data_IF_659456279227
#
_entry.id   IF_659456279227
#
_cell.length_a   1.000
_cell.length_b   1.000
_cell.length_c   1.000
_cell.angle_alpha   90.00
_cell.angle_beta   90.00
_cell.angle_gamma   90.00
#
_symmetry.space_group_name_H-M   'P 1'
#
loop_
_entity.id
_entity.type
_entity.pdbx_description
1 polymer ?
#
# COMPACT_ATOMS: atom_id res chain seq x y z
N UNK A 1 -23.08 10.36 8.30
CA UNK A 1 -21.71 10.12 7.48
C UNK A 1 -22.03 8.39 7.50
N UNK A 2 -21.44 7.68 6.71
CA UNK A 2 -21.09 6.25 6.97
C UNK A 2 -19.66 6.16 6.46
N UNK A 3 -18.63 5.33 7.07
CA UNK A 3 -17.13 4.96 7.37
C UNK A 3 -17.28 4.33 6.16
N UNK A 4 -16.49 5.04 5.45
CA UNK A 4 -15.50 4.52 3.68
C UNK A 4 -14.68 3.51 4.27
N UNK A 5 -14.57 2.56 3.69
CA UNK A 5 -13.25 1.28 3.26
C UNK A 5 -12.56 1.25 1.59
N UNK A 6 -11.61 0.98 1.50
CA UNK A 6 -11.69 0.72 0.40
C UNK A 6 -9.84 -0.45 0.55
N UNK A 7 -9.67 -1.23 -0.52
CA UNK A 7 -8.52 -2.19 -0.14
C UNK A 7 -7.26 -1.65 -1.67
N UNK A 8 -6.22 -2.18 -0.74
CA UNK A 8 -4.76 -1.46 -1.50
C UNK A 8 -4.15 -2.86 -1.52
N UNK A 9 -3.24 -2.76 -2.54
CA UNK A 9 -1.91 -3.83 -2.56
C UNK A 9 -0.73 -3.12 -2.60
N UNK A 10 0.24 -4.09 -1.75
CA UNK A 10 1.40 -3.41 -1.09
C UNK A 10 2.45 -2.84 -2.69
N UNK A 11 1.83 -3.03 -3.90
CA UNK A 11 2.85 -2.43 -4.91
C UNK A 11 2.20 -1.12 -5.22
N UNK A 12 1.24 -0.54 -4.08
CA UNK A 12 0.66 0.85 -4.18
C UNK A 12 -0.39 1.53 -4.96
N UNK A 13 -1.01 0.60 -5.41
CA UNK A 13 -2.21 1.07 -5.97
C UNK A 13 -3.85 0.52 -4.82
N UNK A 14 -4.88 1.17 -5.08
CA UNK A 14 -6.28 1.26 -4.28
C UNK A 14 -6.65 -0.02 -4.73
N UNK A 15 -6.52 -0.76 -5.62
CA UNK A 15 -6.73 -1.79 -6.12
C UNK A 15 -6.36 -3.03 -7.22
N UNK A 16 -6.34 -4.05 -7.02
CA UNK A 16 -5.43 -4.94 -7.87
C UNK A 16 -6.21 -4.69 -9.63
N UNK A 17 -6.85 -3.91 -9.85
CA UNK A 17 -7.42 -3.38 -11.48
C UNK A 17 -6.87 -2.63 -11.68
N UNK A 18 -6.22 -1.23 -10.65
CA UNK A 18 -5.81 -0.05 -10.86
C UNK A 18 -6.46 1.11 -11.07
N UNK A 19 -7.53 0.92 -10.00
CA UNK A 19 -8.10 2.28 -9.62
C UNK A 19 -6.84 2.68 -8.40
N UNK A 20 -6.50 3.81 -8.84
CA UNK A 20 -5.95 4.72 -7.86
C UNK A 20 -6.42 5.30 -7.48
N UNK A 21 -7.58 5.49 -6.73
CA UNK A 21 -9.00 7.03 -6.39
C UNK A 21 -10.18 6.37 -5.63
N UNK A 22 -10.51 6.49 -4.72
CA UNK A 22 -11.74 6.40 -4.62
C UNK A 22 -12.42 7.99 -4.43
N UNK A 23 -13.86 7.75 -3.67
CA UNK A 23 -14.65 9.22 -3.30
C UNK A 23 -15.32 8.83 -2.21
N UNK A 24 -14.98 9.82 -0.71
CA UNK A 24 -15.48 9.29 0.52
C UNK A 24 -17.18 10.17 0.40
N UNK A 25 -17.18 11.06 -0.64
CA UNK A 25 -18.49 11.90 -0.49
C UNK A 25 -19.63 11.39 -1.67
N UNK A 26 -19.94 10.48 -1.39
CA UNK A 26 -20.96 9.65 -2.52
C UNK A 26 -22.49 10.41 -2.36
N UNK A 27 -23.32 10.90 -3.23
CA UNK A 27 -24.13 11.82 -3.62
C UNK A 27 -25.07 10.97 -4.33
N UNK A 28 -24.51 9.33 -4.87
CA UNK A 28 -25.51 8.49 -5.94
C UNK A 28 -26.35 7.77 -4.17
N UNK A 29 -27.50 7.29 -5.17
CA UNK A 29 -28.25 6.97 -4.38
C UNK A 29 -27.97 5.22 -4.44
N UNK A 30 -27.82 4.97 -2.77
CA UNK A 30 -26.97 3.59 -2.68
C UNK A 30 -26.89 3.39 -0.94
N UNK A 31 -26.42 2.30 -0.28
CA UNK A 31 -26.37 2.31 1.19
C UNK A 31 -25.33 3.04 1.66
N UNK A 32 -24.83 3.75 1.39
CA UNK A 32 -23.49 5.01 1.58
C UNK A 32 -23.44 5.91 1.48
N UNK A 33 -24.93 6.67 1.03
CA UNK A 33 -25.01 8.05 0.21
C UNK A 33 -24.85 9.33 1.68
N UNK A 34 -24.35 10.11 1.66
CA UNK A 34 -23.73 10.89 2.01
C UNK A 34 -25.30 12.16 1.94
N UNK A 35 -25.54 12.69 2.68
CA UNK A 35 -26.98 13.23 2.47
C UNK A 35 -26.74 14.61 3.92
N UNK A 36 -27.34 15.69 3.44
CA UNK A 36 -27.57 16.57 4.27
C UNK A 36 -29.30 17.09 4.03
N UNK A 37 -30.00 17.25 5.52
CA UNK A 37 -31.53 17.58 5.29
C UNK A 37 -31.84 19.04 4.51
N UNK A 38 -30.43 20.11 4.62
CA UNK A 38 -30.95 20.98 4.00
C UNK A 38 -30.70 20.86 2.05
N UNK A 39 -31.69 21.06 1.21
CA UNK A 39 -32.08 20.90 -0.09
C UNK A 39 -30.69 21.44 -1.03
N UNK A 40 -30.19 22.11 -0.01
CA UNK A 40 -28.92 22.93 -1.32
C UNK A 40 -27.66 23.07 -0.67
N UNK A 41 -27.56 22.26 0.26
CA UNK A 41 -26.13 22.07 1.06
C UNK A 41 -25.09 21.02 -0.18
N UNK A 42 -23.55 22.44 0.02
CA UNK A 42 -22.74 21.30 -0.74
C UNK A 42 -21.60 21.07 0.03
N UNK A 43 -21.64 19.35 -0.01
CA UNK A 43 -20.91 18.71 0.96
C UNK A 43 -19.53 19.33 0.51
N UNK A 44 -18.46 19.12 1.42
CA UNK A 44 -16.86 19.21 0.92
C UNK A 44 -15.92 19.07 2.18
N UNK A 45 -15.09 18.46 2.11
CA UNK A 45 -13.78 17.74 2.99
C UNK A 45 -13.09 18.60 3.50
N UNK A 46 -13.04 19.39 4.64
CA UNK A 46 -12.39 20.06 5.17
C UNK A 46 -11.17 20.09 5.80
N UNK A 47 -10.98 18.61 6.48
CA UNK A 47 -9.91 18.41 6.94
C UNK A 47 -9.89 17.11 6.95
N UNK A 48 -8.30 16.34 6.93
CA UNK A 48 -8.14 15.35 6.98
C UNK A 48 -7.29 14.84 8.04
N UNK A 49 -6.78 13.90 8.90
CA UNK A 49 -5.50 13.29 9.75
C UNK A 49 -5.74 11.65 9.38
N UNK A 50 -4.43 11.23 9.94
CA UNK A 50 -4.29 9.76 10.42
C UNK A 50 -5.19 9.96 11.77
N UNK A 51 -5.94 8.27 12.11
CA UNK A 51 -6.68 8.15 13.26
C UNK A 51 -5.18 8.53 14.53
N UNK A 52 -5.44 9.25 15.42
CA UNK A 52 -4.99 9.49 16.52
C UNK A 52 -3.85 10.92 16.57
N UNK A 53 -3.98 11.52 15.13
CA UNK A 53 -2.96 12.25 14.58
C UNK A 53 -3.22 14.04 14.59
N UNK A 54 -2.74 14.87 13.86
CA UNK A 54 -3.13 16.07 14.24
C UNK A 54 -3.91 16.26 12.84
N UNK A 55 -5.00 17.30 12.64
CA UNK A 55 -5.48 18.01 11.65
C UNK A 55 -5.07 18.43 10.73
N UNK A 56 -4.89 18.08 9.12
CA UNK A 56 -4.27 19.03 8.42
C UNK A 56 -5.45 19.45 7.45
N UNK A 57 -5.51 21.02 7.28
CA UNK A 57 -6.35 21.85 6.29
C UNK A 57 -6.28 20.98 4.73
N UNK A 58 -7.82 20.68 4.37
CA UNK A 58 -7.77 20.23 3.11
C UNK A 58 -8.18 21.81 2.06
N UNK A 59 -7.57 22.12 1.24
CA UNK A 59 -8.02 23.07 0.01
C UNK A 59 -8.75 23.24 -0.55
N UNK A 60 -9.69 24.32 -0.22
CA UNK A 60 -11.18 24.34 -0.98
C UNK A 60 -11.04 24.24 -2.41
N UNK A 61 -11.75 23.28 -3.23
CA UNK A 61 -12.05 23.23 -4.48
C UNK A 61 -10.73 22.19 -5.34
N UNK A 62 -10.21 21.76 -4.00
CA UNK A 62 -9.03 20.83 -4.40
C UNK A 62 -9.75 19.27 -4.93
N UNK A 63 -8.75 18.27 -5.64
CA UNK A 63 -9.24 16.91 -5.71
C UNK A 63 -7.86 16.15 -5.21
N UNK A 64 -8.33 15.05 -5.50
CA UNK A 64 -6.54 14.34 -5.29
C UNK A 64 -5.45 14.73 -5.99
N UNK A 65 -5.45 14.23 -7.26
CA UNK A 65 -4.56 14.99 -8.11
C UNK A 65 -4.50 16.42 -8.66
N UNK A 66 -5.43 17.14 -7.65
CA UNK A 66 -4.89 18.80 -8.04
C UNK A 66 -5.41 19.41 -6.82
N UNK A 67 -4.17 19.84 -6.31
CA UNK A 67 -4.00 20.25 -4.84
C UNK A 67 -4.28 19.74 -3.80
N UNK A 68 -4.26 18.63 -4.22
CA UNK A 68 -4.87 17.47 -2.48
C UNK A 68 -3.96 17.53 -1.51
N UNK A 69 -4.66 17.42 -0.23
CA UNK A 69 -3.82 17.21 0.80
C UNK A 69 -3.27 15.90 1.26
N UNK A 70 -1.67 15.89 1.41
CA UNK A 70 -1.55 14.51 1.45
C UNK A 70 -1.27 14.41 3.19
N UNK A 71 -1.48 13.00 3.91
CA UNK A 71 -1.59 12.57 4.98
C UNK A 71 -0.80 11.67 5.82
N UNK A 72 0.44 11.09 5.69
CA UNK A 72 1.18 9.86 6.03
C UNK A 72 0.51 8.83 6.77
N UNK A 73 -0.09 7.55 6.32
CA UNK A 73 -0.38 6.76 7.69
C UNK A 73 0.92 6.09 8.10
N UNK A 74 0.59 4.65 8.64
CA UNK A 74 1.59 3.54 9.24
C UNK A 74 1.92 3.07 7.36
N UNK A 75 1.59 2.39 6.85
CA UNK A 75 1.56 1.23 5.68
C UNK A 75 1.43 2.71 4.49
N UNK A 76 1.32 3.51 4.55
CA UNK A 76 1.20 4.44 3.03
C UNK A 76 0.84 5.60 2.90
N UNK A 77 0.51 6.36 2.34
CA UNK A 77 0.19 7.65 2.44
C UNK A 77 -0.75 8.11 1.36
N UNK A 78 -2.27 8.59 2.01
CA UNK A 78 -3.19 9.01 1.39
C UNK A 78 -3.47 10.64 0.72
N UNK A 79 -3.98 10.88 -0.01
CA UNK A 79 -3.85 12.05 -0.83
C UNK A 79 -5.31 12.30 -0.58
N UNK A 80 -5.84 13.38 -0.25
CA UNK A 80 -7.67 13.70 -0.22
C UNK A 80 -7.98 14.94 -0.83
N UNK A 81 -8.85 15.51 -1.92
CA UNK A 81 -9.60 17.01 -2.62
C UNK A 81 -10.64 16.88 -1.93
N UNK A 82 -10.91 18.64 -1.79
CA UNK A 82 -12.11 19.03 -0.75
C UNK A 82 -13.48 18.48 -2.03
N UNK A 83 -13.24 18.30 -2.93
CA UNK A 83 -14.63 17.02 -4.03
C UNK A 83 -14.39 15.95 -2.88
N UNK A 84 -13.99 15.24 -2.11
CA UNK A 84 -14.37 13.99 -1.39
C UNK A 84 -13.08 12.84 -2.21
N UNK A 85 -12.76 13.03 -3.55
CA UNK A 85 -11.57 12.14 -3.74
C UNK A 85 -10.63 11.89 -3.47
N UNK A 86 -10.02 10.69 -3.46
CA UNK A 86 -8.35 10.75 -2.71
C UNK A 86 -7.73 9.45 -3.90
N UNK A 87 -6.49 9.88 -3.31
CA UNK A 87 -5.91 8.04 -3.78
C UNK A 87 -4.40 7.51 -2.32
N UNK A 88 -4.57 6.58 -2.46
CA UNK A 88 -3.54 6.03 -1.24
C UNK A 88 -2.28 4.94 -2.36
N UNK A 89 -1.60 5.35 -1.28
CA UNK A 89 -0.21 4.59 -1.90
C UNK A 89 0.73 4.42 -1.13
N UNK A 90 0.78 2.66 -1.03
CA UNK A 90 1.15 1.78 0.26
C UNK A 90 2.66 1.88 0.32
N UNK A 91 3.61 2.06 1.20
CA UNK A 91 5.07 2.31 1.50
C UNK A 91 5.76 0.88 1.85
N UNK A 92 6.99 0.81 1.57
CA UNK A 92 8.18 0.06 1.99
C UNK A 92 7.74 -0.78 3.00
N UNK A 93 6.88 -0.72 4.02
CA UNK A 93 6.50 -1.28 5.32
C UNK A 93 5.23 -2.49 5.00
N UNK A 94 5.06 -2.59 3.84
CA UNK A 94 3.80 -3.73 3.27
C UNK A 94 4.51 -4.62 2.53
N UNK A 95 6.33 -4.16 2.35
CA UNK A 95 7.05 -5.14 1.28
C UNK A 95 6.91 -6.63 1.96
N UNK A 96 6.85 -6.79 3.15
CA UNK A 96 6.87 -8.58 3.62
C UNK A 96 5.43 -9.25 4.14
N UNK A 97 4.24 -8.32 3.35
CA UNK A 97 3.54 -9.19 3.62
C UNK A 97 3.21 -10.44 2.87
N UNK A 98 2.90 -11.35 3.17
CA UNK A 98 2.24 -13.04 2.30
C UNK A 98 1.32 -12.54 1.56
N UNK A 99 0.96 -13.31 0.43
CA UNK A 99 -0.40 -13.82 -0.18
C UNK A 99 -1.16 -14.47 1.07
N UNK A 100 -2.04 -13.49 1.40
CA UNK A 100 -3.14 -13.41 2.69
C UNK A 100 -3.39 -12.69 4.00
N UNK A 101 -1.97 -12.17 3.76
CA UNK A 101 -1.86 -11.36 4.76
C UNK A 101 -2.59 -10.19 4.86
N UNK A 102 -3.17 -9.17 5.48
CA UNK A 102 -3.38 -7.75 5.74
C UNK A 102 -3.22 -6.35 6.58
N UNK A 103 -3.14 -5.21 6.21
CA UNK A 103 -2.59 -4.23 7.36
C UNK A 103 -3.80 -3.53 7.55
N UNK A 104 -3.53 -2.50 7.77
CA UNK A 104 -4.81 -1.26 7.66
C UNK A 104 -4.38 0.01 8.45
N UNK A 105 -4.58 0.97 7.46
CA UNK A 105 -4.19 2.33 8.00
C UNK A 105 -5.61 3.34 7.93
N UNK A 106 -6.18 4.15 8.91
CA UNK A 106 -7.18 4.51 9.41
C UNK A 106 -6.84 6.29 9.36
N UNK A 107 -7.62 7.01 8.57
CA UNK A 107 -7.72 7.96 8.41
C UNK A 107 -8.87 8.71 8.82
N UNK A 108 -9.72 10.05 9.19
CA UNK A 108 -10.14 10.60 9.93
C UNK A 108 -10.67 11.98 9.07
N UNK A 109 -11.55 12.24 8.41
CA UNK A 109 -11.93 13.48 7.27
C UNK A 109 -13.14 14.12 8.11
N UNK A 110 -13.20 15.33 8.19
CA UNK A 110 -14.00 16.65 8.38
C UNK A 110 -14.75 16.59 6.69
N UNK A 111 -16.05 16.58 7.18
CA UNK A 111 -17.36 16.51 5.89
C UNK A 111 -17.99 18.17 6.54
N UNK A 112 -17.94 19.01 5.47
CA UNK A 112 -18.58 20.09 5.73
C UNK A 112 -19.70 20.86 5.07
N UNK A 113 -20.90 21.27 5.12
CA UNK A 113 -21.95 21.87 4.34
C UNK A 113 -22.00 23.05 4.24
N UNK A 114 -20.48 24.07 4.76
CA UNK A 114 -20.86 25.06 4.89
C UNK A 114 -21.49 25.98 5.97
N UNK A 115 -21.69 25.40 7.00
CA UNK A 115 -22.70 25.28 8.32
C UNK A 115 -22.03 24.83 9.66
N UNK A 116 -22.28 23.92 9.32
CA UNK A 116 -22.02 22.53 10.00
C UNK A 116 -20.96 21.95 9.85
N UNK A 117 -20.10 21.00 10.75
CA UNK A 117 -19.16 19.54 10.42
C UNK A 117 -19.18 18.74 11.28
N UNK A 118 -19.29 17.61 10.01
CA UNK A 118 -19.02 15.57 10.79
C UNK A 118 -17.80 15.66 10.30
N UNK A 119 -17.54 14.64 11.55
CA UNK A 119 -16.93 13.17 11.00
C UNK A 119 -16.61 12.05 10.65
N UNK A 120 -15.86 11.51 10.02
CA UNK A 120 -15.58 10.17 9.38
C UNK A 120 -14.63 9.57 9.20
N UNK A 121 -14.80 8.05 9.18
CA UNK A 121 -13.27 7.41 9.20
C UNK A 121 -13.51 6.53 7.80
N UNK A 122 -12.14 6.84 6.71
CA UNK A 122 -12.34 6.26 5.98
C UNK A 122 -10.87 4.98 6.43
N UNK A 123 -11.10 3.70 5.93
CA UNK A 123 -10.22 2.15 6.65
C UNK A 123 -9.44 1.95 4.89
N UNK A 124 -8.46 2.21 4.82
CA UNK A 124 -7.79 1.30 3.52
C UNK A 124 -6.80 -0.31 4.50
N UNK A 125 -7.07 -0.87 3.62
CA UNK A 125 -6.46 -2.18 3.84
C UNK A 125 -5.98 -2.87 2.89
N UNK A 126 -4.39 -2.55 3.37
CA UNK A 126 -3.54 -3.24 2.17
C UNK A 126 -3.64 -5.01 2.55
N UNK A 127 -3.31 -5.76 1.06
CA UNK A 127 -3.24 -6.97 1.03
C UNK A 127 -2.20 -7.11 0.32
N UNK A 128 -1.62 -8.14 1.48
CA UNK A 128 -0.06 -8.72 0.57
C UNK A 128 0.00 -9.43 -0.78
N UNK A 129 0.76 -9.51 -1.09
CA UNK A 129 1.32 -10.52 -2.05
C UNK A 129 2.23 -11.70 -2.52
N UNK A 130 2.07 -12.65 -2.67
CA UNK A 130 3.51 -13.44 -3.11
C UNK A 130 4.37 -12.53 -3.59
N UNK A 131 6.06 -12.25 -3.16
CA UNK A 131 6.86 -11.98 -3.87
C UNK A 131 7.75 -13.08 -4.63
N UNK A 132 8.20 -12.75 -5.88
CA UNK A 132 8.90 -13.27 -6.32
C UNK A 132 10.25 -13.40 -5.60
N UNK A 133 10.71 -14.80 -6.02
CA UNK A 133 12.90 -14.63 -4.95
C UNK A 133 13.23 -14.20 -6.23
N UNK A 134 14.44 -13.92 -5.65
CA UNK A 134 15.38 -12.88 -6.66
C UNK A 134 16.35 -13.90 -6.36
N UNK A 135 17.32 -14.63 -7.94
CA UNK A 135 18.39 -15.40 -7.93
C UNK A 135 19.87 -13.88 -8.42
N UNK A 136 20.56 -14.22 -8.05
CA UNK A 136 21.66 -13.96 -8.56
C UNK A 136 22.28 -15.17 -10.18
N UNK A 137 23.65 -14.49 -10.64
CA UNK A 137 24.10 -15.08 -11.65
C UNK A 137 25.23 -15.81 -10.46
N UNK A 138 25.94 -17.04 -11.00
CA UNK A 138 26.68 -17.69 -9.95
C UNK A 138 27.73 -18.03 -11.04
N UNK A 139 28.91 -17.68 -11.46
CA UNK A 139 30.12 -17.98 -11.95
C UNK A 139 30.99 -19.19 -11.48
N UNK A 140 30.70 -20.34 -11.89
CA UNK A 140 32.28 -21.05 -11.35
C UNK A 140 32.91 -21.42 -12.25
N UNK A 141 34.33 -20.95 -12.01
CA UNK A 141 35.02 -21.23 -12.64
C UNK A 141 35.83 -22.49 -12.22
N UNK A 142 36.19 -23.48 -13.37
CA UNK A 142 36.45 -24.78 -13.70
C UNK A 142 37.76 -25.05 -14.19
N UNK A 143 39.52 -25.49 -13.83
CA UNK A 143 40.53 -25.74 -14.58
C UNK A 143 40.34 -26.84 -15.30
N UNK A 144 41.24 -27.06 -16.11
CA UNK A 144 41.05 -28.18 -16.87
C UNK A 144 41.49 -29.62 -16.03
N UNK A 145 41.90 -29.51 -14.52
CA UNK A 145 42.43 -30.69 -14.28
C UNK A 145 40.69 -31.01 -12.93
N UNK A 146 40.29 -30.22 -13.11
CA UNK A 146 38.47 -30.30 -12.26
C UNK A 146 39.12 -30.63 -11.04
N UNK A 147 40.04 -29.67 -10.41
CA UNK A 147 39.96 -29.23 -9.10
C UNK A 147 39.99 -28.01 -8.56
N UNK A 148 39.43 -27.96 -8.02
CA UNK A 148 39.14 -26.46 -6.86
C UNK A 148 40.30 -26.62 -5.89
N UNK A 149 41.25 -25.71 -5.67
CA UNK A 149 42.09 -25.58 -4.66
C UNK A 149 41.06 -25.72 -3.03
N UNK A 150 39.67 -25.37 -3.35
CA UNK A 150 39.08 -25.38 -1.77
C UNK A 150 37.66 -26.04 -1.59
N UNK A 151 37.61 -26.90 -2.79
CA UNK A 151 36.48 -27.53 -2.64
C UNK A 151 36.66 -28.92 -2.70
N UNK A 152 38.04 -29.17 -3.30
CA UNK A 152 38.28 -30.59 -3.78
C UNK A 152 37.54 -31.03 -5.14
N UNK A 153 38.23 -32.51 -5.90
CA UNK A 153 37.72 -32.56 -7.01
C UNK A 153 36.30 -33.08 -6.87
N UNK A 154 35.38 -32.35 -7.76
CA UNK A 154 34.25 -32.44 -7.78
C UNK A 154 33.50 -32.98 -8.75
N UNK A 155 32.73 -34.03 -9.19
CA UNK A 155 32.29 -34.46 -10.27
C UNK A 155 30.99 -34.52 -10.71
N UNK A 156 30.59 -33.65 -10.29
CA UNK A 156 29.08 -32.79 -10.88
C UNK A 156 28.53 -31.76 -9.46
N UNK A 157 28.04 -30.72 -10.30
CA UNK A 157 27.72 -30.27 -9.44
C UNK A 157 26.30 -29.80 -9.36
N UNK A 158 25.77 -30.01 -7.63
CA UNK A 158 24.40 -30.58 -7.05
C UNK A 158 24.27 -28.59 -6.63
N UNK A 159 23.79 -27.97 -7.31
CA UNK A 159 22.89 -26.53 -6.88
C UNK A 159 21.87 -26.93 -5.80
N UNK A 160 21.49 -27.62 -5.88
CA UNK A 160 20.21 -28.01 -4.60
C UNK A 160 21.24 -27.99 -3.12
N UNK A 161 22.56 -28.81 -3.41
CA UNK A 161 23.29 -29.01 -2.30
C UNK A 161 24.11 -27.70 -1.73
N UNK A 162 24.66 -27.22 -3.31
CA UNK A 162 25.76 -26.07 -2.34
C UNK A 162 24.61 -24.41 -2.34
N UNK A 163 23.77 -24.74 -2.47
CA UNK A 163 22.32 -23.88 -1.91
C UNK A 163 22.77 -23.54 -0.35
N UNK A 164 23.12 -24.70 0.62
CA UNK A 164 23.33 -24.46 1.55
C UNK A 164 24.93 -24.21 2.06
N UNK A 165 25.49 -23.68 1.36
CA UNK A 165 26.67 -23.55 1.62
C UNK A 165 27.09 -22.03 1.29
N UNK A 166 27.66 -21.20 2.47
CA UNK A 166 28.56 -19.67 2.78
C UNK A 166 28.36 -19.18 1.62
N UNK A 167 28.84 -19.70 0.35
CA UNK A 167 29.60 -19.06 -1.02
C UNK A 167 28.61 -18.72 -1.92
N UNK A 168 27.29 -18.89 -1.16
CA UNK A 168 26.39 -18.20 -2.35
C UNK A 168 25.49 -17.06 -1.44
N UNK A 169 26.34 -16.54 -1.53
CA UNK A 169 25.97 -14.70 -1.02
C UNK A 169 24.34 -14.09 -1.64
N UNK A 170 24.07 -14.35 -2.74
CA UNK A 170 23.28 -13.45 -3.41
C UNK A 170 21.61 -13.89 -3.96
N UNK A 171 21.42 -14.85 -2.93
CA UNK A 171 19.95 -15.63 -3.11
C UNK A 171 18.99 -14.74 -2.17
N UNK A 172 18.33 -13.84 -2.28
CA UNK A 172 17.27 -13.68 -1.31
C UNK A 172 15.71 -13.47 -1.55
N UNK A 173 15.10 -13.99 -0.33
CA UNK A 173 13.82 -14.42 -0.80
C UNK A 173 12.69 -13.34 0.29
N UNK A 174 12.23 -12.59 -0.14
CA UNK A 174 11.86 -11.40 0.56
C UNK A 174 10.50 -12.06 2.01
N UNK A 175 9.78 -13.27 1.01
CA UNK A 175 8.99 -13.58 2.06
C UNK A 175 9.59 -15.22 2.77
N UNK A 176 10.32 -14.81 3.69
CA UNK A 176 11.34 -16.09 4.14
C UNK A 176 10.65 -17.12 4.92
N UNK A 177 9.27 -17.51 4.59
CA UNK A 177 8.89 -18.52 5.38
C UNK A 177 7.99 -19.33 4.20
N UNK A 178 7.81 -19.17 2.80
CA UNK A 178 7.57 -19.88 1.53
C UNK A 178 8.75 -20.85 1.81
N UNK A 179 8.69 -22.15 3.13
CA UNK A 179 9.50 -23.04 2.75
C UNK A 179 8.87 -24.05 1.70
#
# INVERSE_FOLDING_TARGET
TVANSANANESGGIDATGEHSGDVIDTSSGTHTDSDADASASLTITQIKKSGGTNSSVSAGSSYNSSGTSVVGTYGTLTIGADGSYSYVANSATSTLDAGDSVTDVFVYTLSDGTATTTANITITILGANNKPTAGNETVYINENNTDATHGARTSLNIRKDFADSDFTNYSDADADDG
#
